data_IF_096348968937
#
_entry.id   IF_096348968937
#
_cell.length_a   1.000
_cell.length_b   1.000
_cell.length_c   1.000
_cell.angle_alpha   90.00
_cell.angle_beta   90.00
_cell.angle_gamma   90.00
#
_symmetry.space_group_name_H-M   'P 1'
#
loop_
_entity.id
_entity.type
_entity.pdbx_description
1 polymer ?
#
# COMPACT_ATOMS: atom_id res chain seq x y z
N UNK A 1 23.25 18.87 -24.82
CA UNK A 1 23.45 19.22 -23.31
C UNK A 1 21.92 19.91 -23.07
N UNK A 2 21.43 19.12 -21.57
CA UNK A 2 19.80 18.91 -20.81
C UNK A 2 20.28 20.12 -19.85
N UNK A 3 19.19 21.04 -19.63
CA UNK A 3 19.90 21.88 -18.16
C UNK A 3 18.83 20.81 -17.18
N UNK A 4 19.71 20.83 -16.18
CA UNK A 4 20.04 20.32 -14.91
C UNK A 4 18.71 20.67 -13.86
N UNK A 5 18.36 22.21 -14.46
CA UNK A 5 17.07 22.28 -13.78
C UNK A 5 15.54 22.24 -14.25
N UNK A 6 15.46 21.46 -15.33
CA UNK A 6 14.34 21.18 -16.25
C UNK A 6 13.38 20.13 -15.48
N UNK A 7 13.64 19.11 -14.52
CA UNK A 7 12.41 18.29 -14.09
C UNK A 7 12.46 18.15 -12.81
N UNK A 8 11.31 19.04 -12.12
CA UNK A 8 10.58 18.46 -10.72
C UNK A 8 9.56 17.30 -11.47
N UNK A 9 10.01 16.08 -11.69
CA UNK A 9 8.75 15.06 -12.03
C UNK A 9 8.14 14.97 -10.33
N UNK A 10 7.23 16.13 -10.25
CA UNK A 10 6.03 15.77 -8.82
C UNK A 10 5.48 14.84 -9.08
N UNK A 11 5.09 13.68 -9.94
CA UNK A 11 4.44 12.76 -10.47
C UNK A 11 4.31 11.83 -11.71
N UNK A 12 5.24 10.68 -12.02
CA UNK A 12 5.24 9.47 -12.59
C UNK A 12 4.19 8.42 -12.49
N UNK A 13 3.55 8.31 -13.59
CA UNK A 13 2.56 7.60 -13.90
C UNK A 13 2.47 6.57 -15.27
N UNK A 14 3.48 5.25 -14.32
CA UNK A 14 3.51 4.08 -15.28
C UNK A 14 2.23 3.73 -15.71
N UNK A 15 1.94 3.06 -16.93
CA UNK A 15 1.02 2.31 -16.53
C UNK A 15 1.35 1.33 -17.65
N UNK A 16 1.58 -0.20 -17.00
CA UNK A 16 1.97 -1.59 -18.05
C UNK A 16 1.35 -2.53 -17.55
N UNK A 17 1.53 -3.79 -18.39
CA UNK A 17 0.88 -4.27 -18.27
C UNK A 17 1.18 -5.97 -17.99
N UNK A 18 2.86 -5.93 -17.44
CA UNK A 18 4.04 -7.00 -17.45
C UNK A 18 4.43 -6.68 -15.67
N UNK A 19 4.95 -7.31 -15.11
CA UNK A 19 5.52 -7.25 -14.06
C UNK A 19 6.80 -6.80 -14.06
N UNK A 20 7.18 -5.74 -13.36
CA UNK A 20 8.30 -5.58 -13.23
C UNK A 20 9.13 -5.51 -11.78
N UNK A 21 9.92 -6.43 -12.17
CA UNK A 21 11.41 -6.71 -11.06
C UNK A 21 12.29 -4.94 -10.85
N UNK A 22 11.63 -4.87 -9.62
CA UNK A 22 11.85 -2.99 -9.32
C UNK A 22 12.68 -3.16 -8.39
N UNK A 23 14.34 -3.49 -8.35
CA UNK A 23 15.38 -3.39 -7.34
C UNK A 23 16.20 -2.41 -7.89
N UNK A 24 15.76 -1.58 -8.01
CA UNK A 24 16.38 -0.15 -8.05
C UNK A 24 16.52 1.02 -7.72
N UNK A 25 17.61 1.33 -7.42
CA UNK A 25 17.51 2.40 -5.75
C UNK A 25 16.92 3.63 -5.92
N UNK A 26 16.46 4.09 -7.58
CA UNK A 26 15.60 5.21 -7.40
C UNK A 26 14.05 5.24 -7.37
N UNK A 27 13.79 4.10 -6.96
CA UNK A 27 12.24 3.38 -6.43
C UNK A 27 12.17 4.07 -5.22
N UNK A 28 13.13 4.44 -4.43
CA UNK A 28 12.87 4.56 -3.13
C UNK A 28 12.60 5.74 -2.84
N UNK A 29 12.64 6.94 -3.83
CA UNK A 29 12.47 8.44 -3.63
C UNK A 29 11.54 8.89 -3.89
N UNK A 30 9.79 8.21 -4.31
CA UNK A 30 9.05 8.67 -4.52
C UNK A 30 8.28 8.93 -3.69
N UNK A 31 7.00 9.91 -2.77
CA UNK A 31 6.70 9.47 -1.62
C UNK A 31 5.45 9.11 -1.68
N UNK A 32 5.12 8.53 -2.59
CA UNK A 32 3.98 7.21 -3.04
C UNK A 32 4.21 6.30 -4.47
N UNK A 33 4.91 5.18 -3.72
CA UNK A 33 5.17 3.80 -4.73
C UNK A 33 3.82 3.19 -5.09
N UNK A 34 3.01 3.56 -6.09
CA UNK A 34 2.32 4.12 -6.89
C UNK A 34 2.65 2.38 -7.84
N UNK A 35 2.38 0.78 -7.32
CA UNK A 35 2.79 -0.10 -8.21
C UNK A 35 1.43 -0.67 -8.87
N UNK A 36 1.89 -1.12 -10.15
CA UNK A 36 0.72 -1.61 -11.36
C UNK A 36 0.73 -2.92 -11.40
N UNK A 37 0.47 -4.01 -11.62
CA UNK A 37 0.55 -4.95 -11.61
C UNK A 37 0.17 -6.32 -10.22
N UNK A 38 0.17 -7.65 -10.94
CA UNK A 38 -0.30 -8.42 -9.91
C UNK A 38 1.39 -8.67 -8.57
N UNK A 39 1.00 -7.69 -7.94
CA UNK A 39 1.69 -7.35 -6.47
C UNK A 39 1.18 -8.41 -5.64
N UNK A 40 2.42 -9.33 -4.84
CA UNK A 40 1.65 -9.63 -3.91
C UNK A 40 2.10 -9.22 -2.34
N UNK A 41 1.29 -8.78 -2.12
CA UNK A 41 0.63 -8.22 -0.92
C UNK A 41 1.18 -8.75 0.28
N UNK A 42 1.23 -10.32 0.38
CA UNK A 42 1.45 -11.04 1.38
C UNK A 42 3.18 -11.04 1.85
N UNK A 43 3.77 -11.43 0.21
CA UNK A 43 4.91 -11.08 0.46
C UNK A 43 5.77 -9.42 1.08
N UNK A 44 5.07 -8.73 0.69
CA UNK A 44 5.47 -7.32 1.51
C UNK A 44 5.23 -7.58 2.33
N UNK A 45 4.24 -7.53 2.79
CA UNK A 45 4.12 -7.56 4.39
C UNK A 45 4.93 -8.45 5.10
N UNK A 46 4.93 -10.16 4.64
CA UNK A 46 5.73 -10.53 5.48
C UNK A 46 7.58 -10.27 5.62
N UNK A 47 8.07 -9.21 4.33
CA UNK A 47 9.51 -8.59 3.99
C UNK A 47 9.08 -7.47 5.67
N UNK A 48 8.36 -6.59 5.73
CA UNK A 48 8.02 -5.79 6.38
C UNK A 48 8.26 -6.23 8.09
N UNK A 49 7.71 -7.14 8.43
CA UNK A 49 7.67 -7.51 9.60
C UNK A 49 8.55 -8.51 10.39
N UNK A 50 9.49 -9.20 8.40
CA UNK A 50 10.78 -9.83 8.97
C UNK A 50 11.69 -8.57 9.22
N UNK A 51 12.25 -7.44 8.16
CA UNK A 51 13.11 -6.59 7.81
C UNK A 51 12.82 -5.37 9.00
N UNK A 52 11.87 -5.27 9.01
CA UNK A 52 11.32 -4.00 9.63
C UNK A 52 11.04 -2.92 8.34
N UNK A 53 9.96 -1.61 8.64
CA UNK A 53 10.19 -0.38 8.02
C UNK A 53 10.47 0.60 8.77
N UNK A 54 10.45 2.23 7.85
CA UNK A 54 10.82 3.11 8.77
C UNK A 54 9.11 3.63 9.04
N UNK A 55 8.74 4.15 10.38
CA UNK A 55 7.31 4.86 10.65
C UNK A 55 7.39 5.78 9.21
N UNK A 56 5.59 5.87 9.35
CA UNK A 56 5.45 6.91 8.28
C UNK A 56 5.76 5.98 6.42
N UNK A 57 6.33 5.24 6.20
CA UNK A 57 6.57 4.27 4.94
C UNK A 57 4.93 3.71 4.70
N UNK A 58 4.70 4.34 3.58
CA UNK A 58 3.32 4.03 2.67
C UNK A 58 3.46 3.74 1.25
N UNK A 59 2.59 2.33 1.23
CA UNK A 59 2.66 1.92 0.06
C UNK A 59 1.29 1.99 -0.90
N UNK A 60 1.16 2.61 -2.06
CA UNK A 60 -0.10 2.40 -2.60
C UNK A 60 -0.69 1.42 -3.66
N UNK A 61 -0.94 0.63 -3.31
CA UNK A 61 -1.32 -0.46 -4.37
C UNK A 61 -2.68 -0.05 -5.64
N UNK A 62 -2.60 -0.10 -6.40
CA UNK A 62 -3.71 0.55 -7.08
C UNK A 62 -4.49 -0.54 -8.40
N UNK A 63 -5.76 -0.68 -8.03
CA UNK A 63 -6.43 -1.60 -9.15
C UNK A 63 -7.73 -0.87 -9.43
N UNK A 64 -7.60 -1.43 -11.03
CA UNK A 64 -8.49 -0.83 -11.91
C UNK A 64 -9.71 -1.12 -11.83
N UNK A 65 -9.96 -2.91 -11.28
CA UNK A 65 -11.19 -3.40 -11.00
C UNK A 65 -11.02 -3.45 -10.11
N UNK A 66 -12.78 -3.51 -9.01
CA UNK A 66 -12.77 -4.75 -7.80
C UNK A 66 -12.40 -5.75 -7.67
N UNK A 67 -12.77 -6.89 -8.17
CA UNK A 67 -12.59 -8.30 -8.65
C UNK A 67 -11.35 -8.48 -8.09
N UNK A 68 -10.49 -7.62 -8.21
CA UNK A 68 -8.43 -7.35 -8.03
C UNK A 68 -8.21 -7.69 -6.63
N UNK A 69 -8.77 -6.20 -6.03
CA UNK A 69 -8.86 -6.11 -4.84
C UNK A 69 -9.47 -6.46 -4.12
N UNK A 70 -10.61 -7.12 -4.58
CA UNK A 70 -11.06 -8.55 -3.67
C UNK A 70 -10.16 -9.82 -3.02
N UNK A 71 -9.59 -10.27 -4.49
CA UNK A 71 -9.10 -11.66 -4.31
C UNK A 71 -7.55 -10.99 -3.75
N UNK A 72 -7.14 -9.88 -3.44
CA UNK A 72 -5.94 -9.27 -2.47
C UNK A 72 -6.36 -9.36 -1.14
N UNK A 73 -7.78 -8.87 -0.73
CA UNK A 73 -8.35 -8.99 0.58
C UNK A 73 -8.26 -10.28 1.00
N UNK A 74 -8.91 -11.01 0.06
CA UNK A 74 -9.10 -12.59 0.82
C UNK A 74 -7.69 -13.42 1.20
N UNK A 75 -6.90 -13.27 0.14
CA UNK A 75 -5.86 -13.54 0.53
C UNK A 75 -5.03 -13.12 1.70
N UNK A 76 -5.49 -11.77 2.00
CA UNK A 76 -4.89 -10.95 3.43
C UNK A 76 -5.75 -11.69 4.80
N UNK A 77 -6.25 -11.68 4.13
CA UNK A 77 -7.47 -12.40 5.24
C UNK A 77 -7.00 -13.84 5.77
N UNK A 78 -7.12 -14.37 4.32
CA UNK A 78 -6.49 -16.13 4.50
C UNK A 78 -5.53 -16.00 5.29
N UNK A 79 -4.21 -14.98 5.69
CA UNK A 79 -2.73 -15.17 6.51
C UNK A 79 -3.06 -14.48 7.12
N UNK A 80 -3.68 -13.46 7.28
CA UNK A 80 -3.38 -12.28 8.32
C UNK A 80 -4.89 -12.19 9.56
N UNK A 81 -5.52 -13.14 9.34
CA UNK A 81 -7.29 -13.51 9.88
C UNK A 81 -7.16 -12.47 11.49
N UNK A 82 -6.07 -13.12 12.10
CA UNK A 82 -6.12 -12.54 13.71
C UNK A 82 -5.53 -11.31 13.80
N UNK A 83 -5.07 -10.66 12.75
CA UNK A 83 -5.06 -9.12 12.91
C UNK A 83 -6.18 -8.21 12.56
N UNK A 84 -7.39 -8.73 12.37
CA UNK A 84 -8.36 -8.04 11.81
C UNK A 84 -8.77 -6.43 12.89
N UNK A 85 -9.21 -6.09 12.29
CA UNK A 85 -9.23 -4.37 13.08
C UNK A 85 -9.94 -3.21 12.24
N UNK A 86 -10.75 -2.81 13.34
CA UNK A 86 -11.78 -1.73 12.45
C UNK A 86 -11.05 -0.43 12.15
N UNK A 87 -9.36 -0.14 12.66
CA UNK A 87 -8.92 1.36 12.42
C UNK A 87 -9.59 2.51 13.13
N UNK A 88 -10.46 2.38 14.41
CA UNK A 88 -11.31 2.98 15.07
C UNK A 88 -10.11 4.66 15.28
N UNK A 89 -10.67 5.61 15.46
CA UNK A 89 -9.31 6.62 15.16
C UNK A 89 -9.09 7.09 13.73
N UNK A 90 -9.16 6.56 12.78
CA UNK A 90 -7.99 6.90 11.18
C UNK A 90 -9.81 7.44 10.77
N UNK A 91 -9.52 8.90 10.43
CA UNK A 91 -10.67 9.27 9.17
C UNK A 91 -10.01 9.25 7.83
N UNK A 92 -10.23 7.99 7.43
CA UNK A 92 -10.52 7.64 5.84
C UNK A 92 -11.81 6.98 5.36
N UNK A 93 -12.15 7.53 4.32
CA UNK A 93 -13.02 6.89 3.36
C UNK A 93 -12.70 5.10 3.40
N UNK A 94 -12.72 4.78 4.00
CA UNK A 94 -12.75 2.82 3.67
C UNK A 94 -13.76 2.13 2.48
N UNK A 95 -13.19 1.11 2.13
CA UNK A 95 -14.33 0.40 1.17
C UNK A 95 -15.50 -0.49 2.47
N UNK A 96 -16.38 -0.01 2.49
CA UNK A 96 -17.45 -0.59 3.91
C UNK A 96 -16.95 -2.22 3.90
N UNK A 97 -17.66 -2.79 4.83
CA UNK A 97 -17.58 -4.44 5.16
C UNK A 97 -16.25 -4.91 4.56
N UNK A 98 -15.10 -4.08 4.25
CA UNK A 98 -14.11 -5.08 3.43
C UNK A 98 -13.22 -5.24 4.92
N UNK A 99 -12.42 -6.05 4.97
CA UNK A 99 -11.13 -6.57 6.11
C UNK A 99 -10.07 -5.40 6.19
N UNK A 100 -10.01 -5.01 7.32
CA UNK A 100 -8.60 -4.12 7.81
C UNK A 100 -8.13 -4.81 8.40
N UNK A 101 -6.70 -4.46 8.60
CA UNK A 101 -5.89 -5.22 9.82
C UNK A 101 -4.86 -4.22 10.83
N UNK A 102 -4.67 -4.25 11.54
CA UNK A 102 -3.40 -4.00 12.54
C UNK A 102 -2.21 -4.70 12.98
N UNK A 103 -1.14 -4.89 12.32
CA UNK A 103 -0.03 -6.16 12.15
C UNK A 103 0.72 -5.44 12.68
N UNK A 104 1.16 -6.17 14.21
CA UNK A 104 2.26 -5.69 14.82
C UNK A 104 3.50 -5.92 14.21
N UNK A 105 4.99 -5.09 14.00
CA UNK A 105 5.47 -5.34 13.46
C UNK A 105 6.83 -5.21 14.03
N UNK A 106 6.96 -4.30 15.18
CA UNK A 106 7.74 -4.44 16.43
C UNK A 106 6.87 -3.73 17.82
N UNK A 107 7.67 -3.72 19.13
CA UNK A 107 7.30 -3.06 20.27
C UNK A 107 6.14 -1.37 20.08
N UNK A 108 7.13 -1.03 18.86
CA UNK A 108 7.27 0.85 18.73
C UNK A 108 6.32 0.82 17.37
N UNK A 109 5.92 -0.61 16.36
CA UNK A 109 5.00 0.24 15.19
C UNK A 109 4.19 -1.52 14.55
N UNK A 110 3.50 -0.89 14.03
CA UNK A 110 2.25 -1.53 13.38
C UNK A 110 2.14 -1.18 11.63
N UNK A 111 1.97 -2.52 11.17
CA UNK A 111 1.34 -2.60 9.83
C UNK A 111 -0.29 -2.11 9.71
N UNK A 112 -0.85 -0.76 9.24
CA UNK A 112 -2.47 -0.99 9.25
C UNK A 112 -2.37 -0.96 7.55
N UNK A 113 -3.64 -1.70 7.37
CA UNK A 113 -3.68 -1.98 5.91
C UNK A 113 -5.28 -1.83 5.91
N UNK A 114 -5.62 -1.47 4.72
CA UNK A 114 -7.01 -0.89 4.31
C UNK A 114 -7.29 -0.77 2.83
N UNK A 115 -8.44 -1.16 2.23
CA UNK A 115 -9.12 -0.53 0.97
C UNK A 115 -9.56 0.54 1.13
N UNK A 116 -9.24 1.66 0.16
CA UNK A 116 -10.25 2.51 -0.12
C UNK A 116 -10.22 2.97 -1.78
N UNK A 117 -11.76 3.60 -2.06
CA UNK A 117 -12.17 3.90 -3.20
C UNK A 117 -11.84 5.52 -3.72
N UNK A 118 -11.39 5.40 -4.94
CA UNK A 118 -10.37 6.78 -5.65
C UNK A 118 -11.53 6.78 -6.67
N UNK A 119 -12.30 8.08 -6.73
CA UNK A 119 -13.11 8.79 -7.70
C UNK A 119 -12.76 9.61 -8.68
N UNK A 120 -12.35 9.69 -9.41
CA UNK A 120 -11.32 10.62 -10.17
C UNK A 120 -12.68 10.72 -11.66
N UNK A 121 -12.46 10.21 -12.76
CA UNK A 121 -12.93 9.90 -13.97
C UNK A 121 -13.20 8.68 -14.66
N UNK A 122 -12.66 7.89 -13.73
CA UNK A 122 -12.80 6.12 -13.23
C UNK A 122 -12.72 6.13 -11.88
N UNK A 123 -13.73 4.74 -11.45
CA UNK A 123 -13.16 4.04 -10.60
C UNK A 123 -12.09 3.37 -9.99
N UNK A 124 -11.37 3.30 -9.37
CA UNK A 124 -10.26 2.94 -9.10
C UNK A 124 -10.46 2.57 -7.62
N UNK A 125 -9.48 1.41 -7.10
CA UNK A 125 -9.38 0.53 -5.91
C UNK A 125 -7.95 0.74 -5.51
N UNK A 126 -7.72 1.22 -3.95
CA UNK A 126 -6.36 1.23 -3.66
C UNK A 126 -6.08 0.47 -2.46
N UNK A 127 -5.22 -0.62 -2.44
CA UNK A 127 -4.70 -0.77 -0.98
C UNK A 127 -3.75 -0.31 -0.55
N UNK A 128 -4.09 0.28 1.19
CA UNK A 128 -2.81 1.13 1.88
C UNK A 128 -2.16 0.18 2.28
N UNK A 129 -0.70 0.14 2.46
CA UNK A 129 -0.65 -0.56 3.04
C UNK A 129 0.51 0.51 4.28
N UNK A 130 0.35 1.00 4.98
CA UNK A 130 1.15 2.24 6.04
C UNK A 130 1.71 1.72 7.49
N UNK A 131 3.22 1.91 7.72
CA UNK A 131 3.64 1.90 8.92
C UNK A 131 3.55 3.20 9.90
N UNK A 132 3.18 2.64 10.85
CA UNK A 132 2.58 3.68 12.11
C UNK A 132 3.31 3.59 13.25
N UNK A 133 3.08 4.18 14.33
CA UNK A 133 3.49 3.81 15.84
C UNK A 133 2.47 3.31 16.47
N UNK A 134 3.00 2.32 17.45
CA UNK A 134 2.03 1.73 18.40
C UNK A 134 0.87 2.60 18.83
N UNK A 135 1.29 3.98 19.52
CA UNK A 135 0.55 4.96 20.13
C UNK A 135 -0.18 5.67 19.29
N UNK A 136 -0.11 5.76 17.99
CA UNK A 136 -0.85 6.26 17.11
C UNK A 136 -2.36 5.03 16.72
N UNK A 137 -3.47 5.64 17.11
CA UNK A 137 -4.60 5.58 16.02
C UNK A 137 -5.78 7.09 15.83
#
# INVERSE_FOLDING_TARGET
MIDSRSFPLKKLKLTQEEPIDVDHPVVHTTEDNIMRGNVDAVRIIKDWIRNGRKIGTEYLLCFPFNKWIQAMLKNLEGEFNEFQNNLEGINVRFLNSWPRFSIPMSPASKIIIYGTRIQKDQTFYQLVLKVVSTDEL
#
